data_IF_978664387825
#
_entry.id   IF_978664387825
#
_cell.length_a   1.000
_cell.length_b   1.000
_cell.length_c   1.000
_cell.angle_alpha   90.00
_cell.angle_beta   90.00
_cell.angle_gamma   90.00
#
_symmetry.space_group_name_H-M   'P 1'
#
loop_
_entity.id
_entity.type
_entity.pdbx_description
1 polymer ?
#
# COMPACT_ATOMS: atom_id res chain seq x y z
N UNK A 1 8.95 2.25 2.73
CA UNK A 1 7.96 1.41 1.76
C UNK A 1 7.19 0.63 2.44
N UNK A 2 6.02 1.29 2.11
CA UNK A 2 4.00 0.49 2.80
C UNK A 2 3.67 0.10 0.97
N UNK A 3 3.11 -0.69 1.34
CA UNK A 3 1.93 -1.34 0.30
C UNK A 3 1.19 -2.90 0.65
N UNK A 4 -0.27 -2.42 -0.38
CA UNK A 4 -1.41 -3.54 0.44
C UNK A 4 -1.17 -4.63 -0.60
N UNK A 5 -0.06 -5.70 0.25
CA UNK A 5 0.56 -6.83 -0.60
C UNK A 5 -0.62 -7.79 -1.31
N UNK A 6 -2.04 -7.90 -0.76
CA UNK A 6 -2.90 -8.79 -0.88
C UNK A 6 -4.32 -8.15 -2.16
N UNK A 7 -3.40 -6.62 -2.53
CA UNK A 7 -3.17 -6.68 -3.98
C UNK A 7 -3.37 -6.54 -5.04
N UNK A 8 -1.15 -7.09 -4.67
CA UNK A 8 -0.55 -6.59 -5.87
C UNK A 8 -0.08 -8.23 -5.86
N UNK A 9 0.75 -8.50 -7.36
CA UNK A 9 1.66 -9.14 -7.82
C UNK A 9 2.90 -8.87 -7.72
N UNK A 10 4.09 -9.96 -6.78
CA UNK A 10 5.51 -9.27 -7.63
C UNK A 10 6.04 -8.51 -8.14
N UNK A 11 5.25 -8.54 -9.24
CA UNK A 11 6.23 -7.60 -10.69
C UNK A 11 5.45 -6.22 -10.35
N UNK A 12 3.99 -6.12 -9.84
CA UNK A 12 3.48 -4.92 -9.27
C UNK A 12 3.83 -3.92 -7.71
N UNK A 13 4.44 -5.20 -7.20
CA UNK A 13 5.33 -4.45 -5.94
C UNK A 13 6.87 -3.67 -6.57
N UNK A 14 7.28 -4.46 -6.96
CA UNK A 14 8.42 -3.59 -7.90
C UNK A 14 8.39 -2.86 -8.66
N UNK A 15 7.29 -2.71 -9.44
CA UNK A 15 6.92 -1.23 -10.31
C UNK A 15 6.35 -0.53 -9.17
N UNK A 16 5.67 -0.73 -8.24
CA UNK A 16 5.08 0.69 -7.21
C UNK A 16 6.70 1.24 -6.65
N UNK A 17 7.38 0.17 -5.88
CA UNK A 17 8.41 0.31 -5.16
C UNK A 17 9.33 1.65 -6.67
N UNK A 18 9.82 0.71 -7.47
CA UNK A 18 10.68 1.83 -8.66
C UNK A 18 9.72 3.19 -9.14
N UNK A 19 8.63 3.52 -8.51
CA UNK A 19 7.99 4.91 -8.90
C UNK A 19 7.70 5.22 -7.93
N UNK A 20 8.38 5.12 -7.11
CA UNK A 20 7.92 5.84 -5.21
C UNK A 20 9.46 6.37 -4.83
N UNK A 21 10.41 5.75 -5.23
CA UNK A 21 11.80 5.96 -4.73
C UNK A 21 12.27 7.10 -5.07
N UNK A 22 11.83 7.35 -5.69
CA UNK A 22 11.93 9.33 -5.89
C UNK A 22 10.97 9.90 -5.63
N UNK A 23 10.15 9.57 -4.69
CA UNK A 23 9.15 10.82 -4.22
C UNK A 23 9.73 11.26 -3.20
N UNK A 24 9.48 12.99 -2.92
CA UNK A 24 9.69 13.79 -1.75
C UNK A 24 9.15 13.09 -0.67
N UNK A 25 9.25 13.36 0.18
CA UNK A 25 9.19 12.97 1.78
C UNK A 25 7.45 13.04 1.93
N UNK A 26 6.97 13.90 1.68
CA UNK A 26 5.10 14.33 1.82
C UNK A 26 4.41 13.61 1.15
N UNK A 27 5.27 13.61 -0.15
CA UNK A 27 4.49 12.44 -1.05
C UNK A 27 4.23 11.25 -0.83
N UNK A 28 5.48 10.71 -0.24
CA UNK A 28 5.90 9.39 0.12
C UNK A 28 5.17 8.97 1.04
N UNK A 29 4.81 9.91 2.72
CA UNK A 29 4.71 9.80 3.69
C UNK A 29 3.01 10.03 3.12
N UNK A 30 2.53 10.62 2.59
CA UNK A 30 0.55 10.49 1.77
C UNK A 30 0.25 9.48 1.27
N UNK A 31 1.27 8.80 0.30
CA UNK A 31 0.89 7.60 -0.61
C UNK A 31 1.08 6.37 0.38
N UNK A 32 2.12 6.57 1.61
CA UNK A 32 2.39 5.31 2.71
C UNK A 32 0.86 5.20 3.57
N UNK A 33 0.38 6.62 4.30
CA UNK A 33 -1.04 6.82 4.44
C UNK A 33 -2.00 6.44 3.83
N UNK A 34 -2.24 5.99 2.80
CA UNK A 34 -2.97 5.65 1.94
C UNK A 34 -3.03 4.03 2.11
N UNK A 35 -1.83 3.47 1.69
CA UNK A 35 -1.69 1.87 1.77
C UNK A 35 -1.83 1.57 3.35
N UNK A 36 -1.56 2.09 4.09
CA UNK A 36 -1.68 1.44 5.94
C UNK A 36 -3.72 1.92 5.98
N UNK A 37 -4.23 2.91 5.05
CA UNK A 37 -5.86 2.85 5.40
C UNK A 37 -5.97 1.27 4.45
N UNK A 38 -5.78 1.16 3.42
CA UNK A 38 -6.30 0.07 2.54
C UNK A 38 -5.96 -1.30 3.28
N UNK A 39 -4.84 -1.25 3.85
CA UNK A 39 -4.45 -2.91 4.71
C UNK A 39 -5.42 -2.69 5.73
N UNK A 40 -5.69 -1.58 6.46
CA UNK A 40 -6.44 -1.72 7.37
C UNK A 40 -7.98 -2.35 7.22
N UNK A 41 -8.64 -1.63 6.35
CA UNK A 41 -9.60 -1.84 5.51
C UNK A 41 -9.82 -3.41 5.23
N UNK A 42 -8.46 -3.97 4.36
CA UNK A 42 -8.47 -5.48 4.09
C UNK A 42 -8.54 -6.19 5.90
N UNK A 43 -8.24 -5.67 6.10
CA UNK A 43 -8.02 -6.16 7.71
C UNK A 43 -9.38 -6.57 8.35
N UNK A 44 -10.37 -5.42 8.35
CA UNK A 44 -11.28 -5.30 8.73
C UNK A 44 -12.18 -6.53 8.33
N UNK A 45 -12.39 -6.66 6.80
CA UNK A 45 -13.12 -7.38 5.57
C UNK A 45 -12.46 -8.50 6.16
N UNK A 46 -11.72 -9.14 6.84
CA UNK A 46 -10.91 -10.86 7.14
C UNK A 46 -11.79 -10.99 8.51
N UNK A 47 -12.02 -9.89 9.29
CA UNK A 47 -12.61 -10.30 10.76
C UNK A 47 -14.26 -9.91 10.50
N UNK A 48 -14.80 -9.06 10.35
CA UNK A 48 -16.56 -9.04 9.83
C UNK A 48 -16.83 -9.48 9.18
N UNK A 49 -18.00 -10.42 9.61
CA UNK A 49 -19.05 -11.41 8.61
C UNK A 49 -19.52 -10.44 7.20
N UNK A 50 -19.53 -11.26 6.54
CA UNK A 50 -19.74 -10.19 4.96
C UNK A 50 -21.85 -9.80 5.18
#
# INVERSE_FOLDING_TARGET
FIIAVKDNTKAGILAAFRARIDNDRDTEFAAACKQVERIAELRLNALLPA
#
